data_IF_972528691276
#
_entry.id   IF_972528691276
#
_cell.length_a   1.000
_cell.length_b   1.000
_cell.length_c   1.000
_cell.angle_alpha   90.00
_cell.angle_beta   90.00
_cell.angle_gamma   90.00
#
_symmetry.space_group_name_H-M   'P 1'
#
loop_
_entity.id
_entity.type
_entity.pdbx_description
1 polymer ?
#
# COMPACT_ATOMS: atom_id res chain seq x y z
N UNK A 1 -5.38 8.85 -4.12
CA UNK A 1 -4.63 8.10 -5.22
C UNK A 1 -3.79 9.55 -5.66
N UNK A 2 -2.87 9.19 -5.71
CA UNK A 2 -1.18 10.43 -5.60
C UNK A 2 -1.05 10.24 -6.71
N UNK A 3 -1.27 10.63 -7.99
CA UNK A 3 -0.98 10.75 -9.53
C UNK A 3 0.36 11.59 -9.71
N UNK A 4 0.78 12.15 -8.63
CA UNK A 4 2.01 13.09 -8.55
C UNK A 4 3.51 11.74 -8.47
N UNK A 5 3.00 10.77 -7.35
CA UNK A 5 3.83 9.92 -6.74
C UNK A 5 3.56 8.22 -7.47
N UNK A 6 2.53 7.99 -8.23
CA UNK A 6 1.94 6.97 -8.74
C UNK A 6 1.36 5.99 -7.83
N UNK A 7 0.78 6.39 -6.49
CA UNK A 7 0.76 5.53 -5.80
C UNK A 7 -1.49 5.71 -5.49
N UNK A 8 -1.99 4.27 -5.33
CA UNK A 8 -3.27 4.28 -5.23
C UNK A 8 -3.53 3.73 -3.78
N UNK A 9 -4.20 4.43 -2.78
CA UNK A 9 -4.13 4.46 -1.53
C UNK A 9 -5.74 4.68 -1.06
N UNK A 10 -6.40 4.18 0.20
CA UNK A 10 -7.90 4.51 0.57
C UNK A 10 -8.27 2.82 0.62
N UNK A 11 -7.87 2.08 0.22
CA UNK A 11 -8.37 0.67 -0.22
C UNK A 11 -8.44 0.25 1.65
N UNK A 12 -9.74 -0.69 1.10
CA UNK A 12 -9.63 -1.75 2.47
C UNK A 12 -8.69 -3.03 2.39
N UNK A 13 -8.35 -3.53 3.26
CA UNK A 13 -7.46 -4.35 3.25
C UNK A 13 -8.42 -5.86 2.60
N UNK A 14 -7.52 -6.52 2.54
CA UNK A 14 -7.96 -7.79 1.61
C UNK A 14 -8.75 -7.71 0.38
N UNK A 15 -9.19 -6.11 -0.13
CA UNK A 15 -9.77 -5.83 -1.21
C UNK A 15 -9.68 -6.75 -2.18
N UNK A 16 -10.75 -7.66 -3.34
CA UNK A 16 -10.30 -8.01 -4.19
C UNK A 16 -9.84 -7.54 -5.32
N UNK A 17 -9.67 -7.75 -6.75
CA UNK A 17 -9.65 -7.02 -8.11
C UNK A 17 -11.08 -6.38 -8.55
N UNK A 18 -11.96 -7.58 -8.31
CA UNK A 18 -13.39 -7.23 -8.80
C UNK A 18 -13.62 -5.95 -7.67
N UNK A 19 -13.48 -6.31 -6.22
CA UNK A 19 -13.81 -4.92 -5.61
C UNK A 19 -13.27 -3.41 -5.74
N UNK A 20 -11.81 -3.67 -6.52
CA UNK A 20 -10.99 -2.60 -6.66
C UNK A 20 -11.33 -1.94 -8.12
N UNK A 21 -11.95 -2.79 -9.28
CA UNK A 21 -12.56 -2.38 -10.55
C UNK A 21 -13.30 -2.02 -10.50
N UNK A 22 -14.47 -2.05 -9.15
CA UNK A 22 -15.75 -1.25 -8.97
C UNK A 22 -15.39 -0.32 -8.87
N UNK A 23 -14.29 0.57 -8.09
CA UNK A 23 -13.45 2.02 -7.48
C UNK A 23 -12.89 2.38 -8.19
N UNK A 24 -11.75 1.78 -8.83
CA UNK A 24 -10.82 2.61 -9.25
C UNK A 24 -11.14 3.23 -10.89
N UNK A 25 -12.28 2.03 -11.99
CA UNK A 25 -12.73 2.33 -12.99
C UNK A 25 -12.09 3.57 -14.44
N UNK A 26 -11.33 2.60 -15.15
CA UNK A 26 -10.85 2.76 -16.29
C UNK A 26 -11.47 3.42 -17.72
N UNK A 27 -11.51 4.06 -18.63
CA UNK A 27 -12.38 4.36 -20.17
C UNK A 27 -12.70 2.96 -20.82
N UNK A 28 -13.63 3.12 -21.23
CA UNK A 28 -13.82 1.88 -21.81
C UNK A 28 -12.74 1.61 -23.05
N UNK A 29 -11.85 2.19 -23.34
CA UNK A 29 -10.56 1.82 -24.41
C UNK A 29 -9.42 1.26 -23.64
N UNK A 30 -9.27 1.26 -22.10
CA UNK A 30 -8.53 0.85 -21.50
C UNK A 30 -8.45 -0.70 -20.23
N UNK A 31 -7.53 -1.25 -20.33
CA UNK A 31 -7.80 -2.26 -19.21
C UNK A 31 -6.57 -2.30 -17.86
N UNK A 32 -7.23 -3.09 -16.99
CA UNK A 32 -5.89 -2.88 -16.28
C UNK A 32 -5.49 -4.34 -16.00
N UNK A 33 -3.85 -4.64 -15.66
CA UNK A 33 -3.38 -5.71 -15.46
C UNK A 33 -2.41 -5.06 -14.21
N UNK A 34 -2.72 -6.39 -13.32
CA UNK A 34 -2.14 -6.65 -12.06
C UNK A 34 -0.67 -7.18 -11.95
N UNK A 35 0.42 -7.13 -11.17
CA UNK A 35 1.19 -8.11 -10.69
C UNK A 35 1.19 -9.03 -10.56
N UNK A 36 -0.10 -9.02 -9.58
CA UNK A 36 -0.43 -10.33 -8.37
C UNK A 36 -1.91 -10.22 -8.37
N UNK A 37 -2.29 -11.86 -8.06
CA UNK A 37 -3.96 -11.66 -8.18
C UNK A 37 -4.09 -11.07 -6.95
N UNK A 38 -3.40 -10.86 -5.46
CA UNK A 38 -3.60 -10.55 -4.07
C UNK A 38 -3.00 -9.02 -3.98
N UNK A 39 -4.13 -8.28 -3.71
CA UNK A 39 -4.07 -7.03 -3.57
C UNK A 39 -3.51 -6.37 -2.60
N UNK A 40 -2.56 -6.14 -2.37
CA UNK A 40 -1.33 -5.52 -1.31
C UNK A 40 -0.59 -4.57 -1.53
N UNK A 41 0.00 -3.91 -0.59
CA UNK A 41 1.07 -2.91 -0.76
C UNK A 41 2.05 -3.99 -1.78
N UNK A 42 2.56 -2.71 -2.52
CA UNK A 42 3.40 -3.14 -3.69
C UNK A 42 3.04 -3.56 -5.00
N UNK A 43 1.66 -3.84 -4.81
CA UNK A 43 0.91 -4.56 -6.26
C UNK A 43 0.68 -3.41 -7.23
N UNK A 44 1.73 -3.72 -8.17
CA UNK A 44 1.58 -2.96 -9.59
C UNK A 44 0.24 -3.13 -10.21
N UNK A 45 -0.55 -1.85 -10.53
CA UNK A 45 -1.65 -1.92 -11.64
C UNK A 45 -1.31 -1.31 -12.59
N UNK A 46 -1.02 -1.99 -13.84
CA UNK A 46 -0.88 -1.42 -14.88
C UNK A 46 -1.79 -0.72 -15.97
N UNK A 47 -2.15 0.85 -16.33
CA UNK A 47 -3.38 0.46 -17.61
C UNK A 47 -2.83 0.30 -19.01
N UNK A 48 -3.44 -0.53 -19.51
CA UNK A 48 -3.15 -0.96 -20.76
C UNK A 48 -4.30 0.02 -21.70
N UNK A 49 -3.67 0.28 -23.01
CA UNK A 49 -4.38 0.59 -24.20
C UNK A 49 -4.68 -0.53 -24.59
N UNK A 50 -6.45 -0.72 -25.29
CA UNK A 50 -6.90 -2.01 -25.71
C UNK A 50 -6.42 -2.32 -26.99
N UNK A 51 -6.22 -0.69 -27.82
CA UNK A 51 -6.17 -0.17 -28.98
C UNK A 51 -4.27 -0.50 -30.08
N UNK A 52 -3.67 -0.08 -28.54
CA UNK A 52 -2.18 -0.70 -29.02
C UNK A 52 -1.81 -1.85 -28.00
N UNK A 53 -2.27 -2.35 -27.22
CA UNK A 53 -1.77 -2.86 -26.14
C UNK A 53 -0.62 -2.41 -25.58
N UNK A 54 -0.24 -1.49 -25.20
CA UNK A 54 0.58 -0.61 -24.66
C UNK A 54 0.42 -0.40 -23.09
N UNK A 55 1.35 -0.73 -22.10
CA UNK A 55 1.07 0.11 -20.96
C UNK A 55 1.18 1.75 -21.08
N UNK A 56 0.22 2.35 -20.88
CA UNK A 56 0.01 3.65 -20.65
C UNK A 56 0.35 4.65 -19.46
N UNK A 57 0.50 3.31 -18.30
CA UNK A 57 0.53 4.08 -17.06
C UNK A 57 0.45 3.11 -16.36
N UNK A 58 1.94 3.16 -14.81
CA UNK A 58 1.61 2.05 -13.89
C UNK A 58 1.79 2.76 -12.53
N UNK A 59 0.52 2.72 -11.94
CA UNK A 59 1.00 2.39 -10.49
C UNK A 59 0.77 1.71 -9.30
N UNK A 60 1.46 1.87 -8.23
CA UNK A 60 1.46 0.97 -7.29
C UNK A 60 0.42 0.89 -5.95
N UNK A 61 -0.02 0.06 -5.64
CA UNK A 61 -1.15 0.22 -4.21
C UNK A 61 -0.35 0.23 -3.19
N UNK A 62 -0.84 1.29 -1.89
CA UNK A 62 -0.44 1.21 -0.76
C UNK A 62 -1.96 0.89 0.14
N UNK A 63 -1.67 -0.56 0.67
CA UNK A 63 -2.56 -0.55 2.12
C UNK A 63 -1.73 -0.28 3.43
N UNK A 64 -2.31 0.74 4.20
CA UNK A 64 -1.60 1.28 5.45
C UNK A 64 -1.13 0.59 6.23
N UNK A 65 -0.57 -0.35 7.33
CA UNK A 65 -0.63 -1.18 7.99
C UNK A 65 -0.20 -2.96 7.50
N UNK A 66 -0.35 -3.10 5.54
CA UNK A 66 0.48 -4.18 5.19
C UNK A 66 2.00 -3.97 4.37
N UNK A 67 2.61 -4.27 5.84
CA UNK A 67 3.82 -4.10 5.29
C UNK A 67 4.81 -5.04 4.89
N UNK A 68 4.31 -6.01 4.88
CA UNK A 68 4.71 -7.49 3.56
C UNK A 68 3.90 -8.04 2.38
N UNK A 69 3.09 -6.76 1.86
CA UNK A 69 2.49 -7.08 0.89
C UNK A 69 1.46 -7.96 0.43
N UNK A 70 1.03 -8.86 1.74
CA UNK A 70 0.49 -9.83 1.42
C UNK A 70 -1.18 -9.66 1.13
N UNK A 71 -1.77 -8.40 1.60
CA UNK A 71 -2.95 -7.45 1.13
C UNK A 71 -3.64 -7.78 2.51
N UNK A 72 -2.84 -8.48 3.43
CA UNK A 72 -3.81 -8.56 5.00
C UNK A 72 -2.97 -7.82 5.41
N UNK A 73 -3.71 -6.86 7.01
CA UNK A 73 -2.82 -6.31 8.18
C UNK A 73 -2.72 -7.22 9.49
N UNK A 74 -1.94 -7.39 9.72
CA UNK A 74 -1.56 -8.65 10.79
C UNK A 74 -0.05 -8.52 11.74
N UNK A 75 -0.13 -9.47 12.88
CA UNK A 75 0.78 -9.66 13.70
C UNK A 75 2.21 -9.82 12.71
N UNK A 76 2.04 -10.35 11.36
CA UNK A 76 3.63 -10.31 10.67
C UNK A 76 3.50 -9.07 10.03
N UNK A 77 3.06 -8.21 9.73
CA UNK A 77 3.54 -6.44 9.60
C UNK A 77 4.27 -6.08 10.99
N UNK A 78 3.52 -5.93 11.60
CA UNK A 78 3.97 -5.59 13.07
C UNK A 78 4.85 -5.68 13.60
N UNK A 79 5.87 -7.50 13.28
CA UNK A 79 6.79 -7.90 13.24
C UNK A 79 7.83 -7.23 12.41
N UNK A 80 7.83 -7.10 11.01
CA UNK A 80 8.42 -6.49 10.07
C UNK A 80 9.24 -5.07 11.08
N UNK A 81 8.04 -4.06 11.23
CA UNK A 81 8.70 -2.92 11.72
C UNK A 81 9.42 -2.92 13.05
N UNK A 82 9.25 -4.01 13.60
CA UNK A 82 10.42 -3.78 14.99
C UNK A 82 11.62 -4.84 14.42
N UNK A 83 11.45 -5.78 13.03
CA UNK A 83 12.45 -6.12 12.57
C UNK A 83 13.22 -5.00 12.34
N UNK A 84 12.76 -3.76 11.74
CA UNK A 84 13.44 -3.05 11.21
C UNK A 84 13.72 -1.88 11.82
N UNK A 85 13.30 -1.52 12.90
CA UNK A 85 13.67 -0.67 14.33
C UNK A 85 15.13 -1.45 14.63
N UNK A 86 15.13 -2.49 14.92
CA UNK A 86 16.16 -3.18 15.57
C UNK A 86 17.54 -3.55 14.38
N UNK A 87 17.03 -2.87 12.97
CA UNK A 87 18.38 -3.07 11.95
C UNK A 87 18.48 -4.83 11.44
N UNK A 88 17.49 -5.54 11.67
CA UNK A 88 17.24 -6.71 11.58
C UNK A 88 16.94 -7.22 9.70
N UNK A 89 16.57 -5.95 9.39
CA UNK A 89 15.87 -5.64 8.13
C UNK A 89 16.24 -4.13 7.57
N UNK A 90 16.93 -4.35 6.37
CA UNK A 90 16.86 -3.06 5.45
C UNK A 90 16.31 -2.62 4.48
N UNK A 91 15.60 -2.03 4.33
CA UNK A 91 14.21 -1.27 3.39
C UNK A 91 15.92 0.03 2.48
N UNK A 92 15.37 -0.23 1.02
CA UNK A 92 15.69 0.74 0.04
C UNK A 92 14.65 1.94 0.06
N UNK A 93 14.98 3.00 0.30
CA UNK A 93 14.26 4.48 0.62
C UNK A 93 13.42 4.50 -0.74
N UNK A 94 14.27 4.08 -1.92
CA UNK A 94 13.73 4.15 -3.40
C UNK A 94 13.23 2.68 -3.77
N UNK A 95 13.34 1.66 -3.79
CA UNK A 95 12.75 0.83 -4.20
C UNK A 95 11.32 -0.08 -3.22
N UNK A 96 12.00 0.18 -2.12
CA UNK A 96 10.69 -0.17 -1.09
C UNK A 96 9.46 1.30 -0.71
N UNK A 97 9.82 2.07 -1.65
CA UNK A 97 8.76 3.24 -1.16
C UNK A 97 7.50 3.28 -0.70
N UNK A 98 6.76 2.06 -1.41
CA UNK A 98 5.51 1.81 -1.26
C UNK A 98 5.38 1.51 0.17
N UNK A 99 6.28 0.36 0.55
CA UNK A 99 5.85 -0.71 1.90
C UNK A 99 6.44 0.02 3.33
N UNK A 100 7.56 1.28 2.76
CA UNK A 100 7.77 2.12 4.07
C UNK A 100 6.90 3.38 4.13
N UNK A 101 5.90 3.42 3.05
CA UNK A 101 4.64 4.08 3.64
C UNK A 101 3.80 3.52 3.99
N UNK A 102 3.67 2.60 3.48
CA UNK A 102 2.32 1.44 4.54
C UNK A 102 2.58 1.12 6.13
N UNK A 103 3.82 1.19 6.00
CA UNK A 103 4.56 1.23 7.79
C UNK A 103 4.68 2.11 8.51
N UNK A 104 4.61 3.65 7.92
CA UNK A 104 4.44 4.79 8.48
C UNK A 104 3.00 5.13 9.39
N UNK A 105 2.35 4.60 10.23
CA UNK A 105 0.97 4.58 9.95
C UNK A 105 0.58 6.16 11.30
N UNK A 106 1.87 6.28 12.09
CA UNK A 106 1.70 7.75 12.55
C UNK A 106 1.85 8.65 11.98
N UNK A 107 2.78 9.01 10.78
CA UNK A 107 2.94 9.68 10.06
C UNK A 107 4.23 11.06 10.72
N UNK A 108 4.80 10.29 11.48
CA UNK A 108 6.47 10.56 11.94
C UNK A 108 7.64 10.42 11.21
N UNK A 109 7.24 9.72 9.87
CA UNK A 109 8.61 9.59 9.27
C UNK A 109 9.40 7.89 9.18
N UNK A 110 9.15 7.72 10.38
CA UNK A 110 9.74 6.51 10.74
C UNK A 110 8.77 5.29 11.03
N UNK A 111 9.75 4.08 11.00
CA UNK A 111 9.23 3.10 11.38
C UNK A 111 9.37 2.32 12.30
N UNK A 112 8.47 2.43 13.23
CA UNK A 112 9.07 1.93 14.18
C UNK A 112 8.13 0.68 15.32
N UNK A 113 8.22 0.66 16.50
CA UNK A 113 7.55 0.10 17.56
C UNK A 113 5.89 1.15 17.52
N UNK A 114 6.23 2.28 17.42
CA UNK A 114 4.88 3.06 17.50
C UNK A 114 3.94 2.12 16.49
N UNK A 115 4.31 2.13 15.45
CA UNK A 115 3.45 1.51 14.10
C UNK A 115 3.11 0.60 14.11
N UNK A 116 4.07 -0.68 14.49
CA UNK A 116 3.61 -1.85 15.15
C UNK A 116 2.54 -1.74 16.58
N UNK A 117 2.32 -0.94 17.22
CA UNK A 117 1.44 -1.06 18.09
C UNK A 117 0.13 -0.82 17.64
N UNK A 118 0.38 0.01 16.99
CA UNK A 118 -1.22 0.50 16.00
C UNK A 118 -1.38 -0.86 14.83
N UNK A 119 -0.56 -1.25 14.57
CA UNK A 119 -0.86 -2.78 13.87
C UNK A 119 -1.61 -3.81 14.85
N UNK A 120 -1.31 -4.23 16.01
CA UNK A 120 -1.47 -4.73 17.06
C UNK A 120 -2.90 -4.62 17.50
N UNK A 121 -3.24 -3.18 17.81
CA UNK A 121 -4.36 -2.21 18.09
C UNK A 121 -5.24 -2.55 17.02
N UNK A 122 -5.30 -2.44 15.95
CA UNK A 122 -5.87 -2.83 14.82
C UNK A 122 -6.49 -3.93 14.55
N UNK A 123 -5.57 -4.70 15.23
CA UNK A 123 -5.73 -6.61 14.43
C UNK A 123 -6.82 -7.05 15.77
N UNK A 124 -6.51 -6.42 16.96
CA UNK A 124 -7.26 -6.51 18.24
C UNK A 124 -8.93 -5.68 18.41
N UNK A 125 -8.86 -4.75 17.12
CA UNK A 125 -10.51 -4.00 17.07
C UNK A 125 -10.45 -3.22 18.40
N UNK A 126 -9.27 -2.41 18.64
CA UNK A 126 -9.12 -1.69 19.51
C UNK A 126 -8.85 0.05 18.35
N UNK A 127 -8.37 -0.30 17.49
CA UNK A 127 -8.15 0.84 16.43
C UNK A 127 -8.72 0.55 15.26
N UNK A 128 -8.33 2.04 14.31
CA UNK A 128 -8.66 1.27 12.74
C UNK A 128 -7.46 2.18 12.42
N UNK A 129 -6.77 1.88 11.31
CA UNK A 129 -5.95 2.29 10.47
C UNK A 129 -6.19 3.28 9.53
N UNK A 130 -6.51 4.69 9.05
CA UNK A 130 -6.89 5.19 8.32
C UNK A 130 -5.91 4.81 7.28
N UNK A 131 -6.83 4.76 5.82
CA UNK A 131 -6.01 4.09 4.98
C UNK A 131 -6.15 4.97 3.51
N UNK A 132 -6.35 6.78 4.03
CA UNK A 132 -6.24 7.86 3.49
C UNK A 132 -5.59 8.92 3.98
N UNK A 133 -4.75 8.75 5.11
CA UNK A 133 -3.61 9.13 5.85
C UNK A 133 -3.37 10.72 5.37
N UNK A 134 -3.52 11.72 5.96
CA UNK A 134 -2.85 13.38 5.79
C UNK A 134 -1.72 13.15 6.13
N UNK A 135 -0.72 12.87 5.36
CA UNK A 135 1.21 13.44 5.64
C UNK A 135 1.06 14.76 5.15
N UNK A 136 1.30 15.80 6.49
CA UNK A 136 1.60 17.30 5.70
C UNK A 136 2.67 17.26 5.10
N UNK A 137 2.69 17.83 3.30
CA UNK A 137 3.63 18.12 2.57
C UNK A 137 4.01 19.10 3.29
N UNK A 138 5.57 18.93 4.30
CA UNK A 138 6.04 19.37 4.57
C UNK A 138 7.25 19.69 3.34
N UNK A 139 7.39 21.09 2.77
CA UNK A 139 7.94 22.16 2.02
C UNK A 139 9.44 21.91 1.74
#
# INVERSE_FOLDING_TARGET
>A
MDDAQGFIYGLTAGITVAGFEEVAQVPDNYSMAYSTNILGTGTQVNIIDDTTGTTVATYTIIIFGDVNGDGCIDSIDAGILVDHENHTITWDTLIDAAYIKAGDLNGDYNMDSIDASIIVDAENYIATIDQNPFFDNAS
#
